data_IF_231640983991
#
_entry.id   IF_231640983991
#
_cell.length_a   1.000
_cell.length_b   1.000
_cell.length_c   1.000
_cell.angle_alpha   90.00
_cell.angle_beta   90.00
_cell.angle_gamma   90.00
#
_symmetry.space_group_name_H-M   'P 1'
#
loop_
_entity.id
_entity.type
_entity.pdbx_description
1 polymer ?
#
# COMPACT_ATOMS: atom_id res chain seq x y z
N UNK A 1 -17.36 -1.65 6.93
CA UNK A 1 -17.00 -2.69 6.11
C UNK A 1 -15.76 -3.68 7.09
N UNK A 2 -16.53 -5.40 6.62
CA UNK A 2 -16.04 -6.27 7.46
C UNK A 2 -14.97 -6.92 6.27
N UNK A 3 -13.90 -6.52 6.11
CA UNK A 3 -12.73 -6.91 5.03
C UNK A 3 -11.94 -6.73 5.76
N UNK A 4 -10.40 -7.69 5.23
CA UNK A 4 -9.67 -8.18 5.60
C UNK A 4 -8.59 -7.48 7.07
N UNK A 5 -8.18 -7.31 7.69
CA UNK A 5 -7.43 -6.48 8.43
C UNK A 5 -5.89 -6.32 7.70
N UNK A 6 -5.57 -4.98 7.98
CA UNK A 6 -4.30 -4.51 7.69
C UNK A 6 -2.91 -5.57 8.35
N UNK A 7 -2.84 -6.12 9.60
CA UNK A 7 -2.35 -7.40 10.49
C UNK A 7 -2.59 -8.58 9.49
N UNK A 8 -3.70 -8.80 9.18
CA UNK A 8 -3.96 -9.83 8.31
C UNK A 8 -3.20 -9.67 6.61
N UNK A 9 -3.34 -9.13 6.17
CA UNK A 9 -2.63 -8.34 4.90
C UNK A 9 -1.29 -8.74 4.83
N UNK A 10 -0.55 -7.73 6.02
CA UNK A 10 0.83 -8.05 5.98
C UNK A 10 1.38 -9.60 6.14
N UNK A 11 0.55 -10.44 6.86
CA UNK A 11 1.06 -11.66 7.16
C UNK A 11 0.54 -12.32 5.79
N UNK A 12 -0.61 -12.00 5.15
CA UNK A 12 -0.63 -12.81 4.07
C UNK A 12 0.64 -12.96 2.33
N UNK A 13 0.90 -11.41 2.58
CA UNK A 13 2.39 -10.87 1.78
C UNK A 13 3.46 -11.07 2.16
N UNK A 14 3.48 -11.93 3.50
CA UNK A 14 4.86 -11.99 4.38
C UNK A 14 5.77 -10.48 3.95
N UNK A 15 5.24 -9.47 4.28
CA UNK A 15 5.99 -8.36 4.43
C UNK A 15 5.86 -7.45 5.92
N UNK A 16 7.60 -6.56 5.94
CA UNK A 16 6.82 -6.13 7.52
C UNK A 16 6.06 -5.05 7.16
N UNK A 17 5.10 -4.87 8.61
CA UNK A 17 4.18 -4.20 9.12
C UNK A 17 4.82 -2.62 8.82
N UNK A 18 3.55 -1.64 8.15
CA UNK A 18 4.40 -0.18 8.29
C UNK A 18 5.09 0.65 9.57
N UNK A 19 6.27 0.76 9.08
CA UNK A 19 7.06 1.58 10.38
C UNK A 19 7.06 3.18 9.94
N UNK A 20 6.60 3.70 11.16
CA UNK A 20 6.13 5.18 11.09
C UNK A 20 5.03 5.72 10.10
N UNK A 21 4.09 4.81 10.36
CA UNK A 21 2.75 4.98 9.06
C UNK A 21 3.36 4.33 8.01
N UNK A 22 4.61 4.14 7.54
CA UNK A 22 4.90 4.13 6.19
C UNK A 22 5.30 2.67 5.54
N UNK A 23 4.84 2.30 4.64
CA UNK A 23 4.97 0.88 3.49
C UNK A 23 5.85 0.90 2.83
N UNK A 24 6.50 -0.17 2.62
CA UNK A 24 7.86 -0.39 1.16
C UNK A 24 6.84 -0.85 0.21
N UNK A 25 6.26 -0.31 -0.24
CA UNK A 25 5.68 -0.77 -1.49
C UNK A 25 6.53 -1.09 -2.69
N UNK A 26 7.53 -1.68 -3.15
CA UNK A 26 8.65 -2.53 -3.60
C UNK A 26 8.27 -3.71 -2.86
N UNK A 27 8.69 -3.77 -1.67
CA UNK A 27 8.50 -5.11 -0.74
C UNK A 27 7.16 -5.91 -1.97
N UNK A 28 6.00 -5.01 -1.11
CA UNK A 28 4.67 -5.61 -1.06
C UNK A 28 4.14 -5.94 -2.86
N UNK A 29 4.40 -5.28 -3.55
CA UNK A 29 4.46 -6.07 -5.63
C UNK A 29 5.18 -6.69 -5.65
N UNK A 30 6.60 -7.40 -5.46
CA UNK A 30 7.03 -8.32 -5.30
C UNK A 30 6.41 -9.67 -5.09
N UNK A 31 6.39 -9.65 -3.79
CA UNK A 31 5.95 -10.31 -2.95
C UNK A 31 4.41 -10.70 -3.25
N UNK A 32 3.39 -9.39 -3.30
CA UNK A 32 2.30 -9.82 -4.39
C UNK A 32 2.68 -10.64 -5.61
N UNK A 33 3.65 -10.14 -6.75
CA UNK A 33 3.39 -11.05 -7.84
C UNK A 33 3.59 -12.97 -7.97
N UNK A 34 5.01 -12.44 -6.91
CA UNK A 34 5.21 -13.65 -6.93
C UNK A 34 4.36 -14.90 -6.08
N UNK A 35 4.12 -14.46 -4.81
CA UNK A 35 2.81 -15.37 -4.57
C UNK A 35 1.33 -15.42 -4.97
N UNK A 36 1.02 -14.40 -6.39
CA UNK A 36 -0.28 -14.25 -7.22
C UNK A 36 -0.06 -15.42 -7.80
N UNK A 37 1.34 -15.26 -8.83
CA UNK A 37 1.99 -16.01 -9.91
C UNK A 37 1.43 -17.95 -9.33
N UNK A 38 2.24 -17.69 -8.56
CA UNK A 38 2.43 -19.17 -7.94
C UNK A 38 1.27 -20.08 -7.19
N UNK A 39 -0.11 -19.02 -7.53
CA UNK A 39 -1.02 -19.31 -6.97
C UNK A 39 -2.64 -19.42 -7.95
N UNK A 40 -1.68 -19.42 -9.53
CA UNK A 40 -2.61 -19.29 -10.44
C UNK A 40 -3.39 -20.76 -10.60
N UNK A 41 -4.70 -20.75 -10.76
CA UNK A 41 -5.58 -21.99 -10.52
C UNK A 41 -5.19 -22.03 -11.85
N UNK A 42 -4.84 -21.85 -13.20
CA UNK A 42 -4.34 -22.82 -14.68
C UNK A 42 -3.37 -23.14 -14.13
N UNK A 43 -2.55 -22.77 -13.22
CA UNK A 43 -1.27 -23.50 -13.30
C UNK A 43 -1.72 -25.03 -12.13
N UNK A 44 -2.86 -25.12 -11.58
CA UNK A 44 -2.78 -26.33 -9.87
C UNK A 44 -2.58 -25.15 -8.81
N UNK A 45 -2.51 -23.86 -8.93
CA UNK A 45 -2.94 -23.26 -7.65
C UNK A 45 -4.62 -23.11 -7.27
N UNK A 46 -4.45 -22.36 -6.09
CA UNK A 46 -5.62 -22.14 -5.58
C UNK A 46 -6.40 -20.63 -5.83
N UNK A 47 -7.56 -20.81 -5.77
CA UNK A 47 -8.47 -19.23 -6.77
C UNK A 47 -8.95 -18.76 -5.65
N UNK A 48 -8.86 -19.49 -4.57
CA UNK A 48 -9.30 -18.65 -3.53
C UNK A 48 -8.26 -18.51 -2.72
N UNK A 49 -6.70 -18.95 -2.96
CA UNK A 49 -5.80 -18.35 -1.97
C UNK A 49 -4.84 -17.06 -2.92
N UNK A 50 -5.23 -17.20 -4.10
CA UNK A 50 -4.74 -15.91 -5.11
C UNK A 50 -5.64 -15.12 -4.91
N UNK A 51 -7.46 -14.97 -4.57
CA UNK A 51 -8.11 -14.05 -4.54
C UNK A 51 -7.75 -13.56 -3.05
N UNK A 52 -7.04 -14.15 -1.95
CA UNK A 52 -6.56 -13.78 -0.53
C UNK A 52 -5.51 -12.83 -0.87
N UNK A 53 -4.23 -13.12 -1.55
CA UNK A 53 -3.21 -12.62 -2.32
C UNK A 53 -3.74 -11.04 -2.78
N UNK A 54 -4.68 -11.13 -3.60
CA UNK A 54 -5.09 -10.35 -4.17
C UNK A 54 -6.00 -9.28 -3.20
N UNK A 55 -6.81 -9.47 -2.15
CA UNK A 55 -6.59 -8.68 -0.91
C UNK A 55 -6.01 -8.18 -0.23
N UNK A 56 -5.40 -8.58 0.27
CA UNK A 56 -4.50 -8.21 1.02
C UNK A 56 -3.89 -7.73 0.37
N UNK A 57 -3.53 -7.20 -0.97
CA UNK A 57 -2.61 -6.23 -1.49
C UNK A 57 -3.44 -4.72 -1.98
N UNK A 58 -4.58 -5.01 -1.98
CA UNK A 58 -5.68 -3.92 -2.06
C UNK A 58 -5.63 -3.71 -0.63
N UNK A 59 -6.26 -4.10 0.48
CA UNK A 59 -5.82 -3.84 1.78
C UNK A 59 -4.68 -2.73 2.18
N UNK A 60 -3.46 -3.11 1.54
CA UNK A 60 -2.36 -2.35 2.26
C UNK A 60 -2.16 -0.96 1.33
N UNK A 61 -2.49 -0.96 -0.42
CA UNK A 61 -2.36 0.14 -0.89
C UNK A 61 -3.64 0.58 -0.30
N UNK A 62 -4.87 0.87 0.11
CA UNK A 62 -5.66 1.76 0.74
C UNK A 62 -5.31 2.08 1.98
N UNK A 63 -4.72 1.69 2.84
CA UNK A 63 -3.79 2.60 4.06
C UNK A 63 -2.80 3.80 3.78
N UNK A 64 -1.92 2.78 2.73
CA UNK A 64 -0.91 3.74 2.25
C UNK A 64 -1.51 4.37 1.62
N UNK A 65 -2.17 4.77 0.68
CA UNK A 65 -2.55 5.82 -0.11
C UNK A 65 -2.53 7.41 0.55
N UNK A 66 -3.64 7.24 2.13
CA UNK A 66 -4.17 8.31 2.18
C UNK A 66 -2.93 9.16 2.95
N UNK A 67 -1.64 8.66 3.25
CA UNK A 67 -0.37 9.07 4.12
C UNK A 67 0.57 9.83 3.33
N UNK A 68 0.78 8.92 1.53
CA UNK A 68 1.15 9.11 1.15
C UNK A 68 1.01 10.17 0.59
N UNK A 69 -0.43 10.83 0.41
CA UNK A 69 -1.06 12.04 0.03
C UNK A 69 -0.73 12.69 1.16
N UNK A 70 -1.22 12.92 2.49
CA UNK A 70 -0.65 13.80 3.53
C UNK A 70 1.00 14.49 3.55
N UNK A 71 1.73 12.95 3.07
CA UNK A 71 3.23 13.42 3.24
C UNK A 71 3.49 14.45 2.08
N UNK A 72 3.17 14.35 1.19
CA UNK A 72 3.57 14.96 0.00
C UNK A 72 2.83 16.37 -0.09
N UNK A 73 1.54 16.50 0.63
CA UNK A 73 0.88 17.62 0.88
C UNK A 73 1.46 18.58 1.59
N UNK A 74 2.02 17.98 3.18
CA UNK A 74 2.84 18.19 3.80
C UNK A 74 4.55 19.09 3.67
N UNK A 75 4.96 18.43 2.55
CA UNK A 75 5.73 19.30 2.08
C UNK A 75 5.31 20.02 0.75
N UNK A 76 4.65 19.64 0.06
CA UNK A 76 3.98 21.14 -0.52
C UNK A 76 4.11 22.31 -0.14
N UNK A 77 2.93 22.39 1.19
CA UNK A 77 3.33 23.40 2.26
C UNK A 77 4.52 24.23 2.55
N UNK A 78 5.62 23.24 3.05
CA UNK A 78 6.28 23.39 3.18
C UNK A 78 7.30 24.28 2.53
N UNK A 79 7.07 24.21 1.10
CA UNK A 79 7.48 24.34 -0.19
C UNK A 79 7.13 25.36 -0.81
N UNK A 80 6.00 25.65 -0.31
CA UNK A 80 5.35 27.21 -0.91
C UNK A 80 6.08 28.40 -0.01
N UNK A 81 6.79 29.19 -0.79
CA UNK A 81 7.01 30.69 -0.27
C UNK A 81 5.75 31.29 -0.35
N UNK A 82 5.00 32.17 0.02
CA UNK A 82 4.17 32.81 -0.72
C UNK A 82 4.93 34.14 -0.58
N UNK A 83 4.78 34.83 -1.49
CA UNK A 83 5.61 36.17 -1.92
C UNK A 83 4.16 37.36 -1.43
N UNK A 84 4.19 37.39 0.03
CA UNK A 84 3.67 38.58 0.42
C UNK A 84 4.45 39.62 0.49
N UNK A 85 3.87 40.83 0.02
CA UNK A 85 4.74 41.93 -0.22
C UNK A 85 4.98 41.77 -2.14
N UNK A 86 3.97 42.71 -2.82
CA UNK A 86 4.29 43.56 -3.91
C UNK A 86 3.65 44.52 -3.93
N UNK A 87 4.64 45.28 -2.83
CA UNK A 87 4.52 46.83 -2.46
C UNK A 87 3.48 47.73 -3.75
N UNK A 88 2.65 48.18 -2.70
CA UNK A 88 2.02 49.51 -3.94
C UNK A 88 1.32 50.63 -2.12
#
# INVERSE_FOLDING_TARGET
>A
MIGMTLEEAVKILDVKPPQGGQVDMEEVLDRFKRLFDANDPQKGGSFYLQSKILRARERIEADAKPLQEKLAHEQEVKDWKPDLYKDK
#
